data_IF_870189534891
#
_entry.id   IF_870189534891
#
_cell.length_a   1.000
_cell.length_b   1.000
_cell.length_c   1.000
_cell.angle_alpha   90.00
_cell.angle_beta   90.00
_cell.angle_gamma   90.00
#
_symmetry.space_group_name_H-M   'P 1'
#
loop_
_entity.id
_entity.type
_entity.pdbx_description
1 polymer ?
#
# COMPACT_ATOMS: atom_id res chain seq x y z
N UNK A 1 -13.98 5.11 -6.41
CA UNK A 1 -12.40 4.15 -6.23
C UNK A 1 -11.60 4.62 -5.03
N UNK A 2 -10.36 5.33 -5.52
CA UNK A 2 -9.74 6.26 -5.10
C UNK A 2 -10.37 7.18 -3.46
N UNK A 3 -11.10 7.51 -3.24
CA UNK A 3 -12.15 8.13 -2.39
C UNK A 3 -12.45 7.14 -1.59
N UNK A 4 -12.78 5.76 -2.06
CA UNK A 4 -13.36 4.86 -0.92
C UNK A 4 -12.11 4.23 -0.07
N UNK A 5 -10.84 4.39 -0.50
CA UNK A 5 -9.03 3.64 -0.29
C UNK A 5 -8.95 5.12 0.99
N UNK A 6 -8.84 5.98 0.38
CA UNK A 6 -8.97 7.45 1.23
C UNK A 6 -9.67 7.34 2.39
N UNK A 7 -10.84 6.94 2.13
CA UNK A 7 -11.93 6.87 3.38
C UNK A 7 -11.57 5.84 4.32
N UNK A 8 -11.31 4.85 3.92
CA UNK A 8 -10.89 3.68 4.75
C UNK A 8 -9.72 3.48 5.51
N UNK A 9 -8.50 4.79 5.02
CA UNK A 9 -7.57 4.84 5.58
C UNK A 9 -7.77 5.98 6.60
N UNK A 10 -8.74 6.83 6.23
CA UNK A 10 -8.95 8.12 7.33
C UNK A 10 -9.94 7.42 8.54
N UNK A 11 -10.74 5.88 8.12
CA UNK A 11 -11.15 5.73 9.60
C UNK A 11 -10.28 4.50 10.07
N UNK A 12 -9.27 4.07 9.52
CA UNK A 12 -8.35 3.32 10.12
C UNK A 12 -7.76 4.17 11.41
N UNK A 13 -7.78 5.72 10.66
CA UNK A 13 -6.78 6.58 11.42
C UNK A 13 -7.54 7.03 12.74
N UNK A 14 -8.58 7.31 12.39
CA UNK A 14 -9.85 7.30 13.34
C UNK A 14 -9.63 6.71 14.62
N UNK A 15 -9.71 5.67 14.05
CA UNK A 15 -10.00 4.27 14.80
C UNK A 15 -8.83 3.85 15.88
N UNK A 16 -7.58 4.26 15.31
CA UNK A 16 -6.05 4.13 15.99
C UNK A 16 -6.35 5.53 16.84
N UNK A 17 -6.19 6.36 16.47
CA UNK A 17 -6.30 7.56 17.49
C UNK A 17 -7.28 7.18 18.74
N UNK A 18 -8.65 7.24 18.56
CA UNK A 18 -9.79 6.90 19.18
C UNK A 18 -9.43 6.11 20.14
N UNK A 19 -8.74 4.71 19.90
CA UNK A 19 -8.55 3.37 20.69
C UNK A 19 -7.33 4.16 21.56
N UNK A 20 -6.61 4.80 20.89
CA UNK A 20 -5.16 4.81 21.93
C UNK A 20 -5.62 5.57 22.78
N UNK A 21 -6.34 6.71 22.84
CA UNK A 21 -7.16 7.97 23.92
C UNK A 21 -7.81 7.18 24.62
N UNK A 22 -8.06 6.18 24.36
CA UNK A 22 -9.11 5.57 25.45
C UNK A 22 -8.34 3.85 26.11
N UNK A 23 -7.19 3.59 25.65
CA UNK A 23 -6.66 2.47 25.74
C UNK A 23 -6.11 2.95 27.86
N UNK A 24 -6.15 4.05 28.18
CA UNK A 24 -6.26 4.41 29.78
C UNK A 24 -7.47 3.82 30.83
N UNK A 25 -7.98 3.23 29.63
CA UNK A 25 -9.71 2.87 30.37
C UNK A 25 -9.29 1.74 30.35
N UNK A 26 -9.36 0.51 29.50
CA UNK A 26 -9.37 -0.91 29.50
C UNK A 26 -8.37 -1.07 28.39
N UNK A 27 -7.90 -2.31 28.50
CA UNK A 27 -7.06 -3.02 28.11
C UNK A 27 -7.45 -3.62 26.46
N UNK A 28 -8.52 -3.69 26.31
CA UNK A 28 -9.41 -4.04 24.87
C UNK A 28 -9.03 -2.85 23.87
N UNK A 29 -9.11 -1.58 24.10
CA UNK A 29 -8.60 -0.81 23.15
C UNK A 29 -7.11 -1.11 22.86
N UNK A 30 -6.43 -1.68 23.62
CA UNK A 30 -4.44 -1.47 23.13
C UNK A 30 -5.14 -2.51 21.88
N UNK A 31 -5.22 -3.56 22.08
CA UNK A 31 -5.98 -4.80 20.69
C UNK A 31 -6.53 -3.85 19.43
N UNK A 32 -6.94 -3.15 19.77
CA UNK A 32 -8.01 -2.57 18.70
C UNK A 32 -6.92 -1.14 18.06
N UNK A 33 -6.07 -0.78 18.82
CA UNK A 33 -5.03 0.21 18.25
C UNK A 33 -4.29 -0.55 17.51
N UNK A 34 -3.32 -1.87 17.77
CA UNK A 34 -2.39 -2.85 17.27
C UNK A 34 -3.74 -2.95 15.71
N UNK A 35 -4.27 -3.31 15.90
CA UNK A 35 -5.05 -3.92 14.66
C UNK A 35 -4.99 -2.38 13.69
N UNK A 36 -5.67 -1.46 13.70
CA UNK A 36 -5.65 -0.09 13.51
C UNK A 36 -4.62 0.24 13.03
N UNK A 37 -3.54 0.35 13.41
CA UNK A 37 -1.98 0.43 13.37
C UNK A 37 -1.71 -0.19 12.09
N UNK A 38 -1.61 -2.09 12.07
CA UNK A 38 -1.36 -2.46 10.91
C UNK A 38 -2.24 -2.73 10.05
N UNK A 39 -3.45 -1.99 10.14
CA UNK A 39 -4.04 -1.63 8.78
C UNK A 39 -3.80 -0.50 7.94
N UNK A 40 -2.90 0.65 8.71
CA UNK A 40 -2.42 1.62 8.17
C UNK A 40 -1.55 1.63 7.33
N UNK A 41 -0.30 0.47 8.17
CA UNK A 41 0.70 0.18 7.42
C UNK A 41 0.46 -0.40 6.53
N UNK A 42 0.04 -1.55 6.49
CA UNK A 42 -0.97 -2.50 5.33
C UNK A 42 -1.24 -1.23 4.10
N UNK A 43 -2.08 -0.59 4.53
CA UNK A 43 -2.75 0.04 3.31
C UNK A 43 -1.80 1.13 2.66
N UNK A 44 -0.81 1.32 3.25
CA UNK A 44 0.49 2.41 3.18
C UNK A 44 1.36 1.18 2.08
N UNK A 45 1.88 -0.27 2.50
CA UNK A 45 2.48 -0.83 1.91
C UNK A 45 1.58 -1.21 0.40
N UNK A 46 0.47 -1.56 0.18
CA UNK A 46 -0.37 -1.61 -0.94
C UNK A 46 -0.27 -0.30 -1.94
N UNK A 47 -0.04 1.03 -1.74
CA UNK A 47 0.03 1.62 -2.48
C UNK A 47 1.44 1.98 -3.09
N UNK A 48 2.55 1.44 -1.90
CA UNK A 48 4.11 1.50 -2.39
C UNK A 48 3.77 0.23 -3.68
N UNK A 49 3.52 -0.65 -3.02
CA UNK A 49 3.58 -2.00 -4.27
C UNK A 49 3.39 -2.05 -5.59
N UNK A 50 1.80 -1.31 -5.46
CA UNK A 50 0.98 -1.01 -6.99
C UNK A 50 2.28 0.13 -7.47
N UNK A 51 2.65 1.04 -6.89
CA UNK A 51 3.63 1.77 -7.54
C UNK A 51 4.59 1.94 -8.21
N UNK A 52 5.83 1.02 -6.81
CA UNK A 52 6.84 0.18 -7.54
C UNK A 52 6.51 -0.36 -8.53
N UNK A 53 5.86 -0.93 -8.89
CA UNK A 53 5.16 -2.51 -9.96
C UNK A 53 5.63 -1.15 -11.38
N UNK A 54 4.86 0.27 -11.74
CA UNK A 54 4.15 0.88 -12.61
C UNK A 54 5.39 1.80 -12.34
N UNK A 55 6.00 2.28 -11.31
CA UNK A 55 6.70 3.70 -11.41
C UNK A 55 7.31 3.76 -10.21
N UNK A 56 8.33 4.76 -10.39
CA UNK A 56 9.32 5.58 -9.01
C UNK A 56 8.63 5.88 -8.09
N UNK A 57 8.21 5.26 -6.68
CA UNK A 57 7.44 5.38 -5.89
C UNK A 57 8.31 6.49 -4.89
N UNK A 58 7.48 7.82 -4.84
CA UNK A 58 7.77 9.24 -4.64
C UNK A 58 8.77 10.21 -5.43
N UNK A 59 9.05 9.63 -6.66
CA UNK A 59 10.02 10.04 -7.71
C UNK A 59 11.39 10.17 -7.55
N UNK A 60 11.66 9.11 -6.59
CA UNK A 60 12.98 9.07 -6.12
C UNK A 60 13.38 7.54 -7.14
N UNK A 61 14.56 7.73 -7.87
CA UNK A 61 15.11 6.56 -8.82
C UNK A 61 15.61 5.28 -7.59
N UNK A 62 14.55 4.27 -7.10
CA UNK A 62 15.51 3.04 -6.22
C UNK A 62 15.17 2.16 -6.70
N UNK A 63 16.40 1.50 -6.92
CA UNK A 63 17.28 0.72 -7.94
C UNK A 63 16.00 -1.26 -7.32
N UNK A 64 15.43 -1.59 -8.39
CA UNK A 64 14.97 -2.89 -8.25
C UNK A 64 12.92 -2.04 -7.83
N UNK A 65 12.48 -1.22 -8.66
CA UNK A 65 11.33 -0.58 -8.80
C UNK A 65 11.04 -0.28 -10.55
N UNK A 66 9.73 -0.16 -10.60
CA UNK A 66 9.41 0.33 -12.04
C UNK A 66 9.57 -1.17 -12.57
N UNK A 67 9.10 -2.35 -12.07
CA UNK A 67 9.75 -3.95 -12.75
C UNK A 67 9.02 -4.13 -14.42
N UNK A 68 7.70 -3.59 -14.54
CA UNK A 68 7.17 -3.65 -15.42
C UNK A 68 7.72 -2.82 -16.95
N UNK A 69 8.19 -1.65 -16.44
CA UNK A 69 9.10 -1.00 -17.23
C UNK A 69 10.45 -1.55 -17.50
N UNK A 70 10.96 -1.95 -16.89
CA UNK A 70 12.12 -2.78 -16.81
C UNK A 70 12.10 -3.83 -17.73
N UNK A 71 11.03 -4.44 -17.75
CA UNK A 71 11.48 -5.70 -18.16
C UNK A 71 9.95 -5.93 -19.81
N UNK A 72 9.53 -4.60 -20.22
CA UNK A 72 9.04 -4.67 -21.21
C UNK A 72 9.38 -5.14 -22.59
N UNK A 73 10.36 -5.07 -23.02
CA UNK A 73 11.52 -5.25 -24.07
C UNK A 73 11.14 -6.80 -24.17
N UNK A 74 11.54 -7.55 -23.07
CA UNK A 74 11.63 -9.03 -22.92
C UNK A 74 10.23 -9.27 -23.42
N UNK A 75 9.16 -8.86 -22.40
CA UNK A 75 7.43 -9.00 -22.56
C UNK A 75 7.12 -8.61 -24.28
N UNK A 76 7.79 -8.04 -24.82
CA UNK A 76 7.40 -7.83 -26.05
C UNK A 76 7.74 -8.92 -27.27
N UNK A 77 9.12 -9.47 -26.89
CA UNK A 77 9.70 -10.32 -28.23
C UNK A 77 8.80 -11.77 -27.84
N UNK A 78 8.48 -12.27 -26.32
CA UNK A 78 7.69 -12.92 -26.04
C UNK A 78 6.39 -12.99 -26.89
N UNK A 79 5.50 -12.47 -27.02
CA UNK A 79 4.76 -11.98 -27.45
C UNK A 79 4.86 -11.87 -29.43
N UNK A 80 5.66 -11.10 -29.76
CA UNK A 80 6.19 -11.50 -30.88
C UNK A 80 6.11 -12.35 -31.37
N UNK A 81 7.15 -13.24 -30.83
CA UNK A 81 7.06 -15.07 -31.07
C UNK A 81 5.83 -15.75 -30.84
N UNK A 82 4.93 -15.66 -30.19
CA UNK A 82 3.70 -16.07 -30.12
C UNK A 82 2.70 -15.49 -31.23
N UNK A 83 2.34 -14.42 -32.33
CA UNK A 83 1.90 -14.13 -33.12
C UNK A 83 2.56 -14.64 -34.44
N UNK A 84 3.85 -14.62 -34.29
CA UNK A 84 4.79 -15.14 -35.49
C UNK A 84 4.72 -16.41 -35.79
#
# INVERSE_FOLDING_TARGET
MKRLALGLLLLMAALYVSATALEPRHAAFGYIASFAEAGMVGAIADWFAVVALFRHPLGLPIPHTAIIPANKDRIGENLATFIA
#
